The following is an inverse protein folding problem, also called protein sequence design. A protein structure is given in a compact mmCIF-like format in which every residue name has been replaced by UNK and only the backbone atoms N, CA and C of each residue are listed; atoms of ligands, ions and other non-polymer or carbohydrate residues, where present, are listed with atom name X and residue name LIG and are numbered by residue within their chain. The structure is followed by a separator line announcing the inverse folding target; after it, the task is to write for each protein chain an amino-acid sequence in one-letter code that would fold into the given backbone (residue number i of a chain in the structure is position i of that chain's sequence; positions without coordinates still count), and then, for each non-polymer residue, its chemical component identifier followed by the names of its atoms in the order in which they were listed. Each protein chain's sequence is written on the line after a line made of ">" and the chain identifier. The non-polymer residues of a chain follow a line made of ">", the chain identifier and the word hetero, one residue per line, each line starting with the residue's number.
data_IF_465516446071
#
_entry.id   IF_465516446071
#
_cell.length_a   1.000
_cell.length_b   1.000
_cell.length_c   1.000
_cell.angle_alpha   90.00
_cell.angle_beta   90.00
_cell.angle_gamma   90.00
#
_symmetry.space_group_name_H-M   'P 1'
#
loop_
_entity.id
_entity.type
_entity.pdbx_description
1 polymer ?
#
# COMPACT_ATOMS: atom_id res chain seq x y z
N UNK A 1 15.65 -11.70 -5.83
CA UNK A 1 14.09 -11.70 -5.52
C UNK A 1 13.57 -11.15 -6.86
N UNK A 2 12.55 -11.76 -7.12
CA UNK A 2 11.39 -10.90 -8.11
C UNK A 2 10.24 -10.96 -7.60
N UNK A 3 9.03 -10.02 -9.06
CA UNK A 3 8.21 -9.64 -8.04
C UNK A 3 7.34 -9.64 -9.18
N UNK A 4 6.04 -9.93 -9.41
CA UNK A 4 5.11 -10.14 -10.75
C UNK A 4 3.54 -9.72 -10.39
N UNK A 5 2.97 -8.68 -10.62
CA UNK A 5 1.62 -8.72 -10.91
C UNK A 5 0.55 -9.91 -11.66
N UNK A 6 1.27 -10.68 -13.01
CA UNK A 6 0.75 -11.39 -13.30
C UNK A 6 1.61 -12.88 -12.97
N UNK A 7 1.12 -13.87 -12.23
CA UNK A 7 2.18 -14.68 -11.33
C UNK A 7 1.75 -15.74 -12.53
N UNK A 8 0.42 -15.64 -13.21
CA UNK A 8 -0.23 -17.05 -14.38
C UNK A 8 0.70 -16.53 -15.81
N UNK A 9 1.00 -16.13 -15.86
CA UNK A 9 1.96 -15.71 -17.15
C UNK A 9 3.68 -16.07 -17.25
N UNK A 10 3.86 -16.58 -15.90
CA UNK A 10 5.19 -16.89 -15.97
C UNK A 10 5.11 -18.74 -16.04
N UNK A 11 6.57 -18.92 -16.90
CA UNK A 11 6.73 -20.11 -17.10
C UNK A 11 6.86 -21.30 -16.23
N UNK A 12 6.58 -22.76 -16.20
CA UNK A 12 6.84 -23.52 -15.03
C UNK A 12 8.31 -23.53 -14.96
N UNK A 13 9.13 -23.90 -15.65
CA UNK A 13 10.60 -23.76 -15.61
C UNK A 13 11.11 -23.18 -14.86
N UNK A 14 10.49 -21.96 -14.95
CA UNK A 14 10.95 -20.15 -14.18
C UNK A 14 10.63 -20.72 -12.89
N UNK A 15 9.39 -21.37 -12.58
CA UNK A 15 8.63 -21.70 -11.48
C UNK A 15 9.64 -22.01 -10.97
N UNK A 16 9.93 -23.64 -11.22
CA UNK A 16 10.82 -24.26 -10.08
C UNK A 16 11.65 -23.40 -9.43
N UNK A 17 12.68 -22.41 -10.14
CA UNK A 17 13.75 -21.49 -9.04
C UNK A 17 13.34 -20.81 -8.20
N UNK A 18 11.83 -20.86 -7.84
CA UNK A 18 11.21 -19.68 -6.98
C UNK A 18 10.87 -20.79 -5.99
N UNK A 19 11.60 -21.66 -5.03
CA UNK A 19 11.34 -22.36 -4.06
C UNK A 19 10.14 -22.13 -2.66
N UNK A 20 10.29 -20.59 -2.40
CA UNK A 20 9.06 -19.42 -1.61
C UNK A 20 7.95 -18.62 -2.85
N UNK A 21 7.28 -18.77 -2.39
CA UNK A 21 5.82 -18.16 -3.33
C UNK A 21 5.26 -17.39 -2.19
N UNK A 22 5.30 -15.73 -2.12
CA UNK A 22 4.44 -15.11 -0.96
C UNK A 22 3.48 -14.09 -1.79
N UNK A 23 2.09 -14.84 -1.83
CA UNK A 23 1.27 -13.40 -2.06
C UNK A 23 1.17 -12.47 -1.11
N UNK A 24 0.89 -11.34 -1.72
CA UNK A 24 0.83 -9.92 -0.89
C UNK A 24 -0.61 -9.72 -1.26
N UNK A 25 -1.72 -9.28 -0.29
CA UNK A 25 -3.09 -9.03 -0.52
C UNK A 25 -2.99 -7.80 -0.19
N UNK A 26 -4.04 -6.92 -0.63
CA UNK A 26 -4.53 -5.55 -0.47
C UNK A 26 -4.18 -4.89 0.96
N UNK A 27 -3.67 -4.21 1.36
CA UNK A 27 -3.76 -3.95 2.92
C UNK A 27 -5.00 -3.86 3.38
N UNK A 28 -5.22 -4.21 4.85
CA UNK A 28 -6.64 -4.26 5.40
C UNK A 28 -6.78 -3.18 6.47
N UNK A 29 -7.75 -2.79 7.06
CA UNK A 29 -7.99 -1.38 8.00
C UNK A 29 -6.38 -0.69 8.46
N UNK A 30 -5.83 -1.76 9.89
CA UNK A 30 -5.56 -1.62 10.22
C UNK A 30 -3.94 -1.21 9.94
N UNK A 31 -3.68 -1.94 8.65
CA UNK A 31 -2.33 -1.67 7.86
C UNK A 31 -2.82 -0.22 6.99
N UNK A 32 -3.64 -0.39 6.39
CA UNK A 32 -3.89 1.05 5.96
C UNK A 32 -3.64 1.90 6.96
N UNK A 33 -4.07 2.19 8.08
CA UNK A 33 -3.93 3.23 8.92
C UNK A 33 -2.29 3.14 9.26
N UNK A 34 -1.30 2.43 9.63
CA UNK A 34 -0.05 2.32 9.51
C UNK A 34 0.89 2.79 8.98
N UNK A 35 0.15 2.13 7.39
CA UNK A 35 1.22 3.08 6.26
C UNK A 35 0.00 4.87 5.99
N UNK A 36 -0.76 5.11 6.14
CA UNK A 36 -0.89 6.57 6.27
C UNK A 36 -0.08 6.99 7.56
N UNK A 37 0.13 6.71 9.09
CA UNK A 37 1.14 7.02 10.01
C UNK A 37 2.76 7.45 9.40
N UNK A 38 3.25 6.05 8.30
CA UNK A 38 4.11 5.94 7.99
C UNK A 38 4.68 7.30 7.32
N UNK A 39 3.38 7.24 5.96
CA UNK A 39 3.89 8.14 5.03
C UNK A 39 3.37 9.93 5.11
N UNK A 40 2.88 10.07 6.33
CA UNK A 40 2.65 11.15 6.72
C UNK A 40 3.61 11.72 8.22
N UNK A 41 4.01 10.59 8.60
CA UNK A 41 5.25 10.97 9.11
C UNK A 41 6.24 12.70 9.70
N UNK A 42 6.35 12.89 8.44
CA UNK A 42 6.95 14.24 8.47
C UNK A 42 5.73 15.18 7.70
N UNK A 43 4.58 15.38 7.78
CA UNK A 43 3.66 16.11 6.95
C UNK A 43 2.61 16.99 8.68
N UNK A 44 3.52 18.20 8.46
CA UNK A 44 1.80 18.58 9.48
C UNK A 44 0.22 18.79 9.04
N UNK A 45 -0.14 17.80 10.14
CA UNK A 45 -1.65 17.61 10.23
C UNK A 45 -2.07 18.02 11.08
N UNK A 46 -3.32 19.02 10.49
CA UNK A 46 -4.41 19.58 11.45
C UNK A 46 -4.81 18.42 12.32
N UNK A 47 -5.38 19.26 13.42
CA UNK A 47 -5.92 18.29 14.88
C UNK A 47 -7.34 17.96 14.32
N UNK A 48 -7.69 18.03 13.57
CA UNK A 48 -9.14 17.57 12.92
C UNK A 48 -8.74 16.38 12.22
N UNK A 49 -7.41 15.95 11.70
CA UNK A 49 -7.27 15.14 10.69
C UNK A 49 -7.30 13.67 11.19
N UNK A 50 -8.20 12.83 10.90
CA UNK A 50 -8.28 11.72 11.81
C UNK A 50 -8.19 10.72 11.15
N UNK A 51 -6.91 9.57 11.03
CA UNK A 51 -6.15 9.11 10.51
C UNK A 51 -7.18 7.47 10.64
N UNK A 52 -8.02 7.04 11.80
CA UNK A 52 -8.68 6.22 11.41
C UNK A 52 -9.90 6.35 10.49
N UNK A 53 -10.30 7.41 9.83
CA UNK A 53 -11.41 7.68 9.46
C UNK A 53 -10.85 7.65 7.98
N UNK A 54 -9.98 8.01 7.90
CA UNK A 54 -9.53 8.01 6.21
C UNK A 54 -8.69 6.61 6.18
N UNK A 55 -8.37 5.87 6.72
CA UNK A 55 -8.43 4.03 6.66
C UNK A 55 -10.04 3.17 6.32
N UNK A 56 -10.80 3.70 6.76
CA UNK A 56 -12.00 2.85 6.08
C UNK A 56 -12.59 3.54 5.10
N UNK A 57 -12.03 4.47 3.74
CA UNK A 57 -12.48 5.31 3.18
C UNK A 57 -11.10 4.47 1.89
N UNK A 58 -10.34 4.19 2.56
CA UNK A 58 -9.03 3.61 1.55
C UNK A 58 -8.97 2.22 0.99
N UNK A 59 -10.24 1.89 1.61
CA UNK A 59 -10.74 -0.01 1.16
C UNK A 59 -10.45 -0.15 -0.75
N UNK A 60 -9.48 -1.18 -0.52
CA UNK A 60 -9.51 -1.38 -2.23
C UNK A 60 -7.76 -0.43 -2.59
N UNK A 61 -7.20 -0.10 -1.70
CA UNK A 61 -6.01 0.82 -2.31
C UNK A 61 -4.92 0.01 -1.75
N UNK A 62 -4.01 0.35 -2.92
CA UNK A 62 -2.44 -0.80 -2.61
C UNK A 62 -1.76 0.75 -1.94
N UNK A 63 -0.85 -0.14 -1.37
CA UNK A 63 0.19 0.78 -0.14
C UNK A 63 0.61 2.24 -1.78
N UNK A 64 1.27 1.86 -2.70
CA UNK A 64 1.62 2.83 -3.34
C UNK A 64 0.26 3.29 -3.79
N UNK A 65 -0.77 3.61 -3.67
CA UNK A 65 -2.23 4.32 -3.74
C UNK A 65 -2.08 5.02 -2.90
N UNK A 66 -1.79 4.44 -1.47
CA UNK A 66 -2.00 5.42 -0.35
C UNK A 66 -1.27 6.42 -0.54
N UNK A 67 0.00 6.19 -0.74
CA UNK A 67 1.58 7.07 -0.65
C UNK A 67 0.99 8.29 -1.47
N UNK A 68 0.39 7.33 -2.92
CA UNK A 68 0.21 8.59 -3.97
C UNK A 68 -0.90 9.53 -3.41
N UNK A 69 -1.90 8.89 -2.95
CA UNK A 69 -3.28 10.36 -2.39
C UNK A 69 -2.31 10.78 -1.27
N UNK A 70 -1.81 11.05 0.06
CA UNK A 70 -0.72 11.39 0.58
C UNK A 70 -0.05 12.39 -0.15
N UNK A 71 0.51 12.08 -1.24
CA UNK A 71 2.04 13.21 -2.11
C UNK A 71 0.91 14.23 -2.77
N UNK A 72 0.18 13.63 -2.85
CA UNK A 72 -0.94 14.64 -3.71
C UNK A 72 -1.28 15.61 -2.67
N UNK A 73 -2.45 14.72 -2.02
CA UNK A 73 -2.68 16.42 -0.84
C UNK A 73 -1.87 17.44 -0.06
N UNK A 74 -0.52 16.90 -0.35
CA UNK A 74 0.72 17.71 0.34
C UNK A 74 1.11 18.65 -0.89
N UNK A 75 0.90 18.26 -1.71
CA UNK A 75 1.03 19.34 -3.21
C UNK A 75 -0.12 20.64 -3.14
N UNK A 76 -1.37 20.64 -2.64
CA UNK A 76 -2.47 21.24 -2.89
C UNK A 76 -2.71 21.96 -1.70
N UNK A 77 -2.11 21.69 -0.44
CA UNK A 77 -1.97 22.90 1.13
C UNK A 77 -0.46 23.12 0.86
#
# INVERSE_FOLDING_TARGET
>A
MGASNHPWSIDDAFLRRFEKRIYIPLPDKDTRKQLLGITLKNVTLDEHVKLDVISEHLSGYSGSDICNVCWYASFYY
#
